data_IF_863850465917
#
_entry.id   IF_863850465917
#
_cell.length_a   1.000
_cell.length_b   1.000
_cell.length_c   1.000
_cell.angle_alpha   90.00
_cell.angle_beta   90.00
_cell.angle_gamma   90.00
#
_symmetry.space_group_name_H-M   'P 1'
#
loop_
_entity.id
_entity.type
_entity.pdbx_description
1 polymer ?
#
# COMPACT_ATOMS: atom_id res chain seq x y z
N UNK A 1 17.43 12.39 23.45
CA UNK A 1 16.26 12.88 24.49
C UNK A 1 15.56 13.48 23.79
N UNK A 2 15.84 14.61 22.61
CA UNK A 2 15.14 15.70 22.23
C UNK A 2 14.62 14.81 21.18
N UNK A 3 15.75 14.37 20.22
CA UNK A 3 15.44 13.15 18.74
C UNK A 3 14.32 12.21 19.26
N UNK A 4 14.38 11.16 20.00
CA UNK A 4 13.42 10.62 20.37
C UNK A 4 11.97 11.02 20.74
N UNK A 5 12.09 12.38 21.75
CA UNK A 5 10.73 12.76 21.77
C UNK A 5 9.97 13.52 20.43
N UNK A 6 11.08 13.85 19.45
CA UNK A 6 10.11 14.46 18.16
C UNK A 6 9.95 13.47 17.38
N UNK A 7 10.57 12.10 17.21
CA UNK A 7 9.97 10.68 16.77
C UNK A 7 8.91 9.99 17.68
N UNK A 8 8.45 10.44 18.75
CA UNK A 8 7.33 10.47 19.25
C UNK A 8 5.95 11.22 18.94
N UNK A 9 6.41 12.21 18.81
CA UNK A 9 5.16 12.87 18.63
C UNK A 9 4.92 13.39 17.24
N UNK A 10 6.00 12.66 16.11
CA UNK A 10 5.17 12.38 14.89
C UNK A 10 4.29 10.96 14.73
N UNK A 11 5.03 10.05 15.13
CA UNK A 11 3.98 8.86 16.14
C UNK A 11 2.88 8.80 16.58
N UNK A 12 2.19 10.11 16.54
CA UNK A 12 1.23 10.38 17.41
C UNK A 12 -0.11 9.46 16.67
N UNK A 13 0.44 9.01 15.21
CA UNK A 13 -1.29 8.22 14.56
C UNK A 13 -0.04 6.67 14.13
N UNK A 14 1.36 6.70 14.92
CA UNK A 14 2.44 5.23 14.64
C UNK A 14 2.50 5.32 13.24
N UNK A 15 2.98 6.14 12.59
CA UNK A 15 3.28 5.80 11.21
C UNK A 15 4.45 7.43 10.91
N UNK A 16 5.65 7.16 10.12
CA UNK A 16 6.58 8.07 9.85
C UNK A 16 5.81 8.95 8.03
N UNK A 17 5.97 10.10 7.98
CA UNK A 17 5.48 10.63 6.99
C UNK A 17 6.47 10.81 6.32
N UNK A 18 6.53 10.91 4.73
CA UNK A 18 7.92 11.54 3.79
C UNK A 18 7.11 12.30 2.43
N UNK A 19 7.65 12.08 1.62
CA UNK A 19 7.01 13.26 0.65
C UNK A 19 5.96 13.00 0.44
N UNK A 20 5.06 14.60 -0.29
CA UNK A 20 4.03 14.10 -1.01
C UNK A 20 4.10 14.27 -2.40
N UNK A 21 3.28 13.80 -2.73
CA UNK A 21 3.17 13.14 -4.44
C UNK A 21 1.82 13.44 -5.11
N UNK A 22 1.66 13.98 -5.92
CA UNK A 22 0.64 13.97 -6.67
C UNK A 22 0.38 12.69 -7.68
N UNK A 23 -0.59 12.03 -7.80
CA UNK A 23 -0.87 10.46 -8.60
C UNK A 23 -1.92 10.79 -9.51
N UNK A 24 -2.29 9.64 -10.48
CA UNK A 24 -3.07 9.85 -11.67
C UNK A 24 -3.92 8.45 -12.00
N UNK A 25 -5.47 8.78 -11.72
CA UNK A 25 -6.18 7.25 -12.42
C UNK A 25 -5.95 7.34 -13.77
N UNK A 26 -6.16 6.00 -14.17
CA UNK A 26 -6.33 5.96 -15.45
C UNK A 26 -7.39 6.67 -16.57
N UNK A 27 -8.06 7.31 -15.63
CA UNK A 27 -9.08 8.22 -16.41
C UNK A 27 -8.87 9.81 -16.51
N UNK A 28 -7.56 9.32 -15.33
CA UNK A 28 -6.69 11.32 -15.73
C UNK A 28 -6.99 11.92 -14.48
N UNK A 29 -7.73 11.09 -13.68
CA UNK A 29 -8.26 12.00 -12.08
C UNK A 29 -7.18 12.40 -11.17
N UNK A 30 -7.08 13.06 -10.93
CA UNK A 30 -5.07 13.85 -10.04
C UNK A 30 -5.91 13.37 -8.47
N UNK A 31 -4.87 12.63 -8.18
CA UNK A 31 -4.97 13.09 -6.15
C UNK A 31 -3.31 13.99 -5.89
N UNK A 32 -3.90 14.09 -4.72
CA UNK A 32 -2.08 14.11 -3.90
C UNK A 32 -2.14 13.55 -2.85
N UNK A 33 -1.10 12.78 -2.80
CA UNK A 33 -0.50 11.38 -1.62
C UNK A 33 0.35 12.06 -1.03
N UNK A 34 0.62 11.46 0.39
CA UNK A 34 1.49 11.15 1.12
C UNK A 34 2.52 10.09 1.56
N UNK A 35 3.65 9.93 0.74
CA UNK A 35 3.76 8.53 1.16
C UNK A 35 4.08 8.40 2.94
N UNK A 36 3.95 7.03 3.16
CA UNK A 36 4.44 6.50 4.47
C UNK A 36 4.81 5.60 5.17
N UNK A 37 5.31 5.68 6.18
CA UNK A 37 6.27 4.36 6.54
C UNK A 37 5.36 3.97 7.67
N UNK A 38 4.53 2.16 7.26
CA UNK A 38 4.16 2.19 8.41
C UNK A 38 3.91 0.49 8.74
N UNK A 39 3.52 0.24 9.89
CA UNK A 39 3.44 -1.19 10.26
C UNK A 39 2.30 -1.88 9.46
N UNK A 40 2.91 -2.65 8.59
CA UNK A 40 1.56 -3.47 7.28
C UNK A 40 0.00 -4.17 8.18
N UNK A 41 0.79 -4.42 9.40
CA UNK A 41 -0.05 -4.87 10.92
C UNK A 41 -1.63 -4.21 10.99
N UNK A 42 -0.95 -3.00 10.60
CA UNK A 42 -2.35 -1.99 10.86
C UNK A 42 -2.96 -0.90 9.43
N UNK A 43 -2.38 -1.69 8.77
CA UNK A 43 -3.33 -1.62 7.18
C UNK A 43 -4.41 -2.27 6.89
N UNK A 44 -5.32 -2.30 6.46
CA UNK A 44 -6.83 -2.78 6.77
C UNK A 44 -6.98 -3.29 5.10
N UNK A 45 -6.47 -4.22 5.13
CA UNK A 45 -6.68 -4.68 3.34
C UNK A 45 -8.24 -5.50 3.35
N UNK A 46 -8.54 -5.60 2.43
CA UNK A 46 -10.24 -6.29 1.84
C UNK A 46 -10.09 -7.67 2.49
N UNK A 47 -8.54 -8.53 2.54
CA UNK A 47 -8.48 -9.95 2.81
C UNK A 47 -7.84 -10.24 3.45
N UNK A 48 -7.49 -11.36 4.40
CA UNK A 48 -6.53 -11.42 5.02
C UNK A 48 -5.04 -12.41 3.97
N UNK A 49 -4.23 -12.40 4.57
CA UNK A 49 -3.49 -13.43 3.67
C UNK A 49 -3.43 -14.76 3.69
N UNK A 50 -4.33 -15.47 4.07
CA UNK A 50 -5.21 -16.87 4.25
C UNK A 50 -6.22 -16.36 3.09
N UNK A 51 -6.26 -15.37 2.72
CA UNK A 51 -7.46 -15.25 2.16
C UNK A 51 -8.87 -14.73 2.20
N UNK A 52 -9.12 -15.31 3.48
CA UNK A 52 -10.53 -14.81 4.46
C UNK A 52 -10.72 -13.37 4.37
N UNK A 53 -12.13 -12.86 4.08
CA UNK A 53 -12.81 -11.79 3.94
C UNK A 53 -12.26 -11.02 5.14
N UNK A 54 -11.82 -9.36 5.32
CA UNK A 54 -11.84 -9.20 6.33
C UNK A 54 -13.15 -7.70 6.88
N UNK A 55 -13.62 -8.29 8.28
CA UNK A 55 -15.18 -7.77 8.63
C UNK A 55 -14.73 -6.35 8.89
N UNK A 56 -13.22 -5.88 8.87
CA UNK A 56 -13.06 -4.65 9.15
C UNK A 56 -12.74 -3.51 8.34
N UNK A 57 -12.95 -4.08 6.67
CA UNK A 57 -12.59 -3.76 5.74
C UNK A 57 -14.40 -3.34 5.27
N UNK A 58 -14.36 -2.10 4.78
CA UNK A 58 -16.01 -1.67 3.96
C UNK A 58 -15.91 -2.44 2.60
N UNK A 59 -16.65 -3.20 2.43
CA UNK A 59 -16.89 -4.09 1.34
C UNK A 59 -16.91 -3.69 -0.23
N UNK A 60 -18.00 -2.06 0.40
CA UNK A 60 -18.05 -1.46 -0.77
C UNK A 60 -16.86 -0.59 -1.81
N UNK A 61 -15.84 -1.25 -1.01
CA UNK A 61 -14.40 -0.32 -1.54
C UNK A 61 -13.97 -1.51 -2.11
N UNK A 62 -14.04 -2.92 -2.48
CA UNK A 62 -13.23 -3.89 -2.77
C UNK A 62 -13.91 -4.18 -4.12
N UNK A 63 -13.75 -3.86 -5.53
CA UNK A 63 -14.32 -3.46 -6.62
C UNK A 63 -14.35 -5.10 -7.42
N UNK A 64 -13.55 -5.66 -6.95
CA UNK A 64 -12.81 -7.41 -7.83
C UNK A 64 -13.09 -8.56 -6.85
N UNK A 65 -13.70 -9.34 -6.70
CA UNK A 65 -13.82 -10.59 -5.76
C UNK A 65 -12.60 -10.89 -5.77
N UNK A 66 -11.72 -11.05 -4.89
CA UNK A 66 -10.74 -11.76 -4.06
C UNK A 66 -10.93 -12.97 -3.82
N UNK A 67 -12.09 -13.61 -3.32
CA UNK A 67 -12.61 -15.09 -3.03
C UNK A 67 -12.06 -15.85 -3.89
N UNK A 68 -11.93 -15.31 -5.42
CA UNK A 68 -11.01 -16.32 -6.18
C UNK A 68 -9.97 -16.72 -6.01
N UNK A 69 -10.10 -18.48 -6.12
CA UNK A 69 -8.49 -19.25 -6.45
C UNK A 69 -7.75 -18.22 -7.26
N UNK A 70 -7.89 -17.48 -8.61
CA UNK A 70 -6.65 -17.33 -9.32
C UNK A 70 -6.57 -15.87 -8.80
N UNK A 71 -7.13 -15.61 -7.88
CA UNK A 71 -6.71 -14.03 -7.22
C UNK A 71 -5.95 -14.50 -6.07
N UNK A 72 -6.01 -15.47 -5.20
CA UNK A 72 -5.38 -15.87 -4.10
C UNK A 72 -3.88 -16.76 -4.69
N UNK A 73 -4.13 -17.85 -5.88
CA UNK A 73 -3.01 -17.87 -6.68
C UNK A 73 -2.02 -17.02 -6.72
N UNK A 74 -2.77 -15.74 -7.58
CA UNK A 74 -1.32 -14.34 -7.31
C UNK A 74 -0.67 -13.85 -6.48
N UNK A 75 -1.49 -14.09 -5.17
CA UNK A 75 -1.05 -13.53 -4.42
C UNK A 75 0.16 -14.47 -3.95
N UNK A 76 0.06 -15.33 -3.61
CA UNK A 76 0.76 -17.14 -3.33
C UNK A 76 1.77 -16.65 -3.96
N UNK A 77 1.92 -16.87 -5.34
CA UNK A 77 2.96 -16.32 -6.02
C UNK A 77 3.58 -15.11 -5.85
N UNK A 78 2.74 -13.49 -6.16
CA UNK A 78 3.52 -12.72 -5.75
C UNK A 78 4.74 -12.70 -4.35
N UNK A 79 3.88 -13.11 -3.46
CA UNK A 79 4.37 -13.21 -1.65
C UNK A 79 5.73 -13.84 -1.95
N UNK A 80 6.10 -14.82 -2.59
CA UNK A 80 7.03 -15.56 -2.73
C UNK A 80 7.90 -15.05 -3.84
N UNK A 81 7.79 -14.04 -4.58
CA UNK A 81 8.95 -13.14 -5.50
C UNK A 81 8.37 -11.53 -5.74
N UNK A 82 8.21 -10.74 -4.53
CA UNK A 82 8.14 -9.76 -4.21
C UNK A 82 8.92 -8.65 -5.14
N UNK A 83 8.71 -8.65 -6.09
CA UNK A 83 9.29 -6.53 -6.80
C UNK A 83 9.19 -5.53 -5.68
N UNK A 84 9.76 -4.95 -4.92
CA UNK A 84 9.81 -4.30 -4.25
C UNK A 84 10.25 -2.76 -5.05
N UNK A 85 10.30 -2.80 -6.36
CA UNK A 85 10.44 -1.41 -6.81
C UNK A 85 8.99 -1.36 -7.46
N UNK A 86 8.35 -2.60 -8.10
CA UNK A 86 6.77 -2.82 -8.10
C UNK A 86 6.21 -1.90 -6.53
N UNK A 87 6.86 -1.54 -5.75
CA UNK A 87 5.83 -1.17 -4.38
C UNK A 87 6.32 -0.38 -3.96
N UNK A 88 7.29 0.56 -4.66
CA UNK A 88 8.07 1.84 -4.77
C UNK A 88 6.97 3.09 -5.34
N UNK A 89 7.68 3.81 -6.09
CA UNK A 89 7.47 5.04 -6.22
C UNK A 89 6.68 4.64 -7.73
N UNK A 90 5.44 5.77 -7.78
CA UNK A 90 4.54 5.65 -9.51
C UNK A 90 3.72 6.46 -8.78
N UNK A 91 3.70 7.42 -10.31
CA UNK A 91 2.91 8.39 -10.16
C UNK A 91 1.31 7.54 -11.21
N UNK A 92 1.13 6.60 -10.73
CA UNK A 92 -0.32 6.07 -11.72
C UNK A 92 -0.84 5.30 -9.83
N UNK A 93 -1.89 5.64 -10.05
CA UNK A 93 -2.99 4.94 -8.54
C UNK A 93 -3.16 3.60 -8.96
N UNK A 94 -2.73 2.40 -10.09
CA UNK A 94 -2.93 1.17 -10.51
C UNK A 94 -1.04 0.72 -9.54
N UNK A 95 -0.33 1.11 -9.80
CA UNK A 95 1.06 0.44 -9.11
C UNK A 95 2.21 1.54 -8.24
N UNK A 96 3.00 1.04 -7.75
CA UNK A 96 3.98 1.75 -7.05
C UNK A 96 3.32 0.85 -5.64
N UNK A 97 3.55 1.74 -4.53
CA UNK A 97 3.20 1.63 -3.06
C UNK A 97 1.64 1.72 -2.83
N UNK A 98 0.80 1.30 -2.23
CA UNK A 98 -0.56 0.75 -1.92
C UNK A 98 -1.08 2.33 -1.33
N UNK A 99 -2.37 2.37 -1.98
CA UNK A 99 -3.06 3.77 -1.40
C UNK A 99 -4.36 3.57 -0.25
N UNK A 100 -3.84 4.42 0.53
CA UNK A 100 -4.65 3.87 1.80
C UNK A 100 -5.73 5.36 1.84
N UNK A 101 -6.41 5.19 2.58
CA UNK A 101 -7.10 6.28 3.30
C UNK A 101 -6.57 6.58 4.64
N UNK A 102 -6.92 8.03 5.01
CA UNK A 102 -6.78 8.41 6.80
C UNK A 102 -6.78 7.14 7.64
N UNK A 103 -7.76 6.49 7.64
CA UNK A 103 -8.39 5.38 8.16
C UNK A 103 -7.48 3.96 8.10
N UNK A 104 -6.49 3.72 7.06
CA UNK A 104 -5.52 3.34 7.04
C UNK A 104 -6.08 1.67 5.84
N UNK A 105 -7.54 2.11 5.48
CA UNK A 105 -8.06 0.55 4.59
C UNK A 105 -7.28 1.51 2.91
N UNK A 106 -7.18 0.42 2.63
CA UNK A 106 -6.70 0.13 1.16
C UNK A 106 -7.68 0.25 0.06
N UNK A 107 -7.72 1.63 -0.53
CA UNK A 107 -8.29 1.95 -1.48
C UNK A 107 -7.98 1.50 -2.75
N UNK A 108 -6.77 1.57 -3.41
CA UNK A 108 -5.83 1.11 -4.04
C UNK A 108 -4.82 0.03 -3.91
N UNK A 109 -4.57 -1.56 -4.53
CA UNK A 109 -3.28 -2.24 -3.56
C UNK A 109 -3.67 -3.21 -3.03
N UNK A 110 -5.02 -3.86 -2.65
CA UNK A 110 -5.03 -5.14 -1.48
C UNK A 110 -4.60 -6.17 -1.95
N UNK A 111 -4.24 -6.34 -3.73
CA UNK A 111 -3.88 -7.34 -3.37
C UNK A 111 -2.37 -7.59 -3.29
N UNK A 112 -1.68 -6.72 -3.28
CA UNK A 112 -0.35 -5.81 -3.57
C UNK A 112 0.21 -6.29 -1.56
N UNK A 113 -1.06 -5.53 -0.81
CA UNK A 113 -0.80 -5.64 0.74
C UNK A 113 -0.66 -6.92 1.02
N UNK A 114 -1.75 -7.60 -0.08
CA UNK A 114 -2.02 -9.09 1.06
C UNK A 114 -0.72 -9.69 0.67
N UNK A 115 -0.10 -9.87 -0.82
CA UNK A 115 1.25 -10.81 -0.91
C UNK A 115 2.35 -10.17 0.05
N UNK A 116 2.38 -9.30 0.82
CA UNK A 116 3.29 -8.59 0.98
C UNK A 116 3.21 -9.22 2.48
N UNK A 117 1.73 -9.09 3.12
CA UNK A 117 0.98 -9.62 4.42
C UNK A 117 2.34 -10.74 4.59
N UNK A 118 1.73 -11.74 3.69
CA UNK A 118 1.77 -13.44 3.43
C UNK A 118 3.48 -13.59 3.59
N UNK A 119 3.95 -13.08 2.67
CA UNK A 119 5.43 -12.83 2.76
C UNK A 119 5.95 -12.46 4.16
N UNK A 120 5.62 -11.54 5.12
CA UNK A 120 6.08 -11.53 6.26
C UNK A 120 5.60 -12.28 7.28
N UNK A 121 4.05 -13.05 7.20
CA UNK A 121 3.95 -14.43 7.88
C UNK A 121 4.86 -15.30 7.58
N UNK A 122 5.62 -15.52 6.29
CA UNK A 122 6.22 -16.49 6.18
C UNK A 122 7.67 -16.06 6.46
N UNK A 123 7.96 -14.85 6.94
CA UNK A 123 9.60 -14.39 7.01
C UNK A 123 10.40 -14.80 5.60
N UNK A 124 9.86 -14.43 5.14
CA UNK A 124 10.54 -14.32 3.68
C UNK A 124 10.50 -12.76 2.92
N UNK A 125 10.19 -11.68 3.83
CA UNK A 125 10.36 -10.53 3.19
C UNK A 125 11.19 -9.38 3.61
N UNK A 126 12.33 -9.96 4.04
CA UNK A 126 13.68 -9.41 4.30
C UNK A 126 14.26 -8.92 3.35
N UNK A 127 14.46 -9.26 1.86
CA UNK A 127 14.74 -8.85 0.34
C UNK A 127 14.04 -7.36 0.78
N UNK A 128 12.69 -7.14 0.88
CA UNK A 128 11.82 -6.29 1.16
C UNK A 128 12.47 -5.06 1.75
N UNK A 129 12.79 -5.24 3.14
CA UNK A 129 12.82 -4.76 4.16
C UNK A 129 14.31 -3.88 3.58
N UNK A 130 15.15 -4.84 3.39
CA UNK A 130 16.87 -4.09 2.73
C UNK A 130 16.91 -3.36 1.86
N UNK A 131 15.69 -3.46 1.14
CA UNK A 131 15.34 -2.09 -0.11
C UNK A 131 14.59 -1.14 0.49
N UNK A 132 13.65 -1.56 1.58
CA UNK A 132 13.05 -0.14 2.43
C UNK A 132 13.87 0.39 2.59
N UNK A 133 15.34 0.18 3.82
CA UNK A 133 16.00 0.96 4.10
C UNK A 133 17.33 1.83 3.24
N UNK A 134 17.23 0.53 2.33
CA UNK A 134 18.08 1.69 0.93
C UNK A 134 17.37 2.76 0.05
N UNK A 135 16.57 2.83 0.19
CA UNK A 135 15.43 3.61 -0.38
C UNK A 135 14.72 5.11 0.63
N UNK A 136 15.25 4.55 1.89
CA UNK A 136 14.49 5.68 3.10
C UNK A 136 14.62 7.32 3.00
N UNK A 137 15.82 7.49 2.51
CA UNK A 137 16.21 9.39 1.97
C UNK A 137 15.57 9.36 1.45
N UNK A 138 14.82 8.55 0.27
CA UNK A 138 14.28 9.10 -1.35
C UNK A 138 12.98 9.44 -0.41
N UNK A 139 12.28 8.48 0.09
CA UNK A 139 11.09 8.89 0.75
C UNK A 139 10.86 9.97 1.79
N UNK A 140 11.79 10.31 2.40
CA UNK A 140 12.40 11.52 3.26
C UNK A 140 12.02 10.47 4.76
N UNK A 141 12.14 9.24 4.77
CA UNK A 141 12.46 9.04 6.34
C UNK A 141 13.67 8.68 6.13
N UNK A 142 14.79 8.47 7.20
CA UNK A 142 15.47 8.07 8.02
C UNK A 142 15.79 5.96 7.74
N UNK A 143 17.10 5.63 7.97
CA UNK A 143 16.76 4.11 7.92
C UNK A 143 16.85 3.81 9.46
N UNK A 144 17.29 4.53 10.33
CA UNK A 144 16.54 4.56 11.40
C UNK A 144 15.06 4.24 12.09
N UNK A 145 14.17 5.31 11.10
CA UNK A 145 12.86 5.30 10.93
C UNK A 145 11.99 3.69 10.67
N UNK A 146 12.58 3.06 9.38
CA UNK A 146 12.66 1.57 9.17
C UNK A 146 12.69 0.80 9.79
N UNK A 147 13.93 0.75 10.48
CA UNK A 147 13.98 -0.56 11.93
C UNK A 147 13.48 -0.19 12.86
N UNK A 148 12.72 0.82 13.04
CA UNK A 148 11.82 0.97 14.35
C UNK A 148 10.52 0.57 14.23
N UNK A 149 10.22 -0.12 12.66
CA UNK A 149 9.08 -0.41 12.38
C UNK A 149 9.23 -2.02 12.55
N UNK A 150 8.52 -3.13 13.24
CA UNK A 150 8.39 -4.47 12.86
C UNK A 150 7.99 -5.31 11.72
N UNK A 151 7.02 -4.67 10.93
CA UNK A 151 6.66 -4.74 9.80
C UNK A 151 6.68 -3.74 8.63
N UNK A 152 8.01 -2.92 8.44
CA UNK A 152 7.85 -1.68 7.56
C UNK A 152 7.18 -1.80 6.13
N UNK A 153 6.45 -1.17 5.98
CA UNK A 153 5.86 -0.99 4.24
C UNK A 153 5.57 0.58 3.62
N UNK A 154 5.92 0.73 2.61
CA UNK A 154 5.40 2.09 2.51
C UNK A 154 4.18 2.16 1.55
N UNK A 155 3.12 3.37 1.98
CA UNK A 155 1.92 3.29 2.05
C UNK A 155 2.14 4.56 1.03
N UNK A 156 0.83 4.79 0.32
CA UNK A 156 0.39 6.84 -0.39
C UNK A 156 -0.90 6.67 0.72
N UNK A 157 -0.97 7.52 1.32
CA UNK A 157 -1.87 8.13 2.31
C UNK A 157 -2.85 9.31 1.30
N UNK A 158 -3.44 8.84 0.60
CA UNK A 158 -4.99 10.19 0.29
C UNK A 158 -4.87 11.09 0.63
N UNK A 159 -4.36 12.38 0.57
CA UNK A 159 -5.42 14.05 1.18
C UNK A 159 -6.11 14.38 0.44
N UNK A 160 -6.32 14.17 -0.84
CA UNK A 160 -7.42 14.76 -1.90
C UNK A 160 -8.55 14.41 -1.08
N UNK A 161 -9.70 14.76 -0.63
CA UNK A 161 -11.27 14.51 -0.39
C UNK A 161 -11.69 13.94 -1.81
N UNK A 162 -12.29 12.73 -1.79
CA UNK A 162 -13.11 12.02 -2.97
C UNK A 162 -14.03 10.92 -2.53
N UNK A 163 -15.09 10.45 -3.56
CA UNK A 163 -15.62 9.45 -3.54
C UNK A 163 -14.70 8.08 -3.58
N UNK A 164 -14.38 7.75 -2.65
CA UNK A 164 -13.91 6.12 -2.27
C UNK A 164 -14.22 4.94 -3.19
N UNK A 165 -15.43 4.88 -3.19
CA UNK A 165 -15.73 3.43 -4.04
C UNK A 165 -15.48 3.84 -5.05
N UNK A 166 -15.84 5.13 -5.85
CA UNK A 166 -15.81 5.57 -7.29
C UNK A 166 -14.21 5.69 -7.41
N UNK A 167 -13.51 6.10 -6.59
CA UNK A 167 -12.24 5.87 -6.82
C UNK A 167 -11.03 4.39 -6.60
N UNK A 168 -11.76 3.80 -5.84
CA UNK A 168 -11.58 2.02 -5.79
C UNK A 168 -11.62 1.82 -7.77
N UNK A 169 -12.71 1.75 -8.10
CA UNK A 169 -13.19 1.61 -9.24
C UNK A 169 -12.24 1.69 -10.56
N UNK A 170 -11.93 3.43 -10.11
CA UNK A 170 -11.31 4.05 -11.30
C UNK A 170 -9.41 3.41 -11.54
N UNK A 171 -9.32 3.18 -9.91
CA UNK A 171 -7.90 2.93 -9.76
C UNK A 171 -7.12 1.54 -10.37
N UNK A 172 -8.23 0.78 -10.30
CA UNK A 172 -7.98 -0.46 -10.50
C UNK A 172 -7.91 -0.77 -12.22
N UNK A 173 -9.06 0.38 -13.00
CA UNK A 173 -9.45 -0.08 -14.16
C UNK A 173 -8.33 0.50 -14.87
N UNK A 174 -7.65 -0.41 -15.59
CA UNK A 174 -7.08 -0.03 -16.84
C UNK A 174 -7.96 0.36 -18.12
N UNK A 175 -8.19 1.27 -18.81
CA UNK A 175 -8.63 1.40 -20.13
C UNK A 175 -8.77 0.48 -20.84
N UNK A 176 -9.41 -0.68 -21.03
CA UNK A 176 -8.91 -1.80 -21.83
C UNK A 176 -10.32 -0.75 -23.23
N UNK A 177 -9.72 0.12 -24.00
CA UNK A 177 -9.21 0.63 -25.27
C UNK A 177 -8.98 -0.36 -26.20
N UNK A 178 -9.71 -2.06 -25.78
CA UNK A 178 -9.47 -3.10 -26.84
C UNK A 178 -10.94 -2.61 -27.66
N UNK A 179 -10.61 -1.51 -28.36
CA UNK A 179 -12.17 -2.10 -29.81
C UNK A 179 -11.64 -3.11 -30.25
N UNK A 180 -12.21 -3.76 -30.22
CA UNK A 180 -12.40 -4.84 -31.40
C UNK A 180 -13.21 -4.49 -32.48
N UNK A 181 -12.20 -4.12 -33.63
CA UNK A 181 -12.37 -4.16 -35.11
C UNK A 181 -12.23 -5.32 -35.58
#
# INVERSE_FOLDING_TARGET
MQIEFRLENTAKNGFFEGRAKTIKTAKGTKLNTVFALIDIDRIIASHTAAGAENPQYPQELQPRDRSRDSSQAWVQKTANDIDPDSLGMSGRADTGAPIVGDDLVVESGNGRTMALKLAYERGIADEYKEWLESEAEYFGVSQAQVQAITKPMWVRIRTTPIDRAQFAIEAICLLSTTSWR
#
